data_IF_479977575603
#
_entry.id   IF_479977575603
#
_cell.length_a   1.000
_cell.length_b   1.000
_cell.length_c   1.000
_cell.angle_alpha   90.00
_cell.angle_beta   90.00
_cell.angle_gamma   90.00
#
_symmetry.space_group_name_H-M   'P 1'
#
loop_
_entity.id
_entity.type
_entity.pdbx_description
1 polymer ?
#
# COMPACT_ATOMS: atom_id res chain seq x y z
N UNK A 1 -30.69 11.63 56.15
CA UNK A 1 -32.15 10.27 56.30
C UNK A 1 -32.34 9.88 55.04
N UNK A 2 -32.39 8.45 54.28
CA UNK A 2 -32.55 7.44 55.44
C UNK A 2 -31.93 6.35 54.10
N UNK A 3 -30.71 5.43 54.52
CA UNK A 3 -30.49 4.48 53.65
C UNK A 3 -31.59 3.47 52.95
N UNK A 4 -31.11 2.49 52.23
CA UNK A 4 -31.61 1.41 52.57
C UNK A 4 -30.77 0.47 51.15
N UNK A 5 -29.74 -0.43 51.59
CA UNK A 5 -29.90 -1.69 51.05
C UNK A 5 -29.81 -2.50 52.42
N UNK A 6 -29.91 -4.19 52.25
CA UNK A 6 -30.01 -4.96 50.74
C UNK A 6 -30.73 -6.23 51.24
N UNK A 7 -30.47 -7.61 50.03
CA UNK A 7 -30.66 -9.12 50.54
C UNK A 7 -30.58 -9.82 48.68
N UNK A 8 -29.11 -10.76 48.97
CA UNK A 8 -28.91 -12.01 49.50
C UNK A 8 -29.95 -13.60 49.17
N UNK A 9 -29.52 -13.81 48.24
CA UNK A 9 -29.48 -15.49 48.14
C UNK A 9 -28.70 -16.28 47.03
N UNK A 10 -28.00 -16.28 47.23
CA UNK A 10 -27.28 -18.24 47.68
C UNK A 10 -27.74 -18.74 47.12
N UNK A 11 -26.91 -19.84 46.17
CA UNK A 11 -27.28 -21.42 45.83
C UNK A 11 -25.98 -21.75 45.93
N UNK A 12 -25.06 -22.60 46.59
CA UNK A 12 -23.90 -23.90 46.39
C UNK A 12 -24.83 -24.97 45.97
N UNK A 13 -23.73 -25.81 45.30
CA UNK A 13 -22.78 -26.65 45.44
C UNK A 13 -22.53 -27.60 44.44
N UNK A 14 -21.37 -27.87 44.19
CA UNK A 14 -20.82 -29.30 44.37
C UNK A 14 -19.40 -29.72 44.08
N UNK A 15 -18.68 -30.12 45.06
CA UNK A 15 -17.12 -30.52 44.60
C UNK A 15 -17.16 -32.00 44.39
N UNK A 16 -15.91 -31.95 43.22
CA UNK A 16 -15.50 -33.30 43.33
C UNK A 16 -13.66 -33.17 44.04
N UNK A 17 -13.27 -34.26 44.68
CA UNK A 17 -11.78 -34.06 45.32
C UNK A 17 -11.55 -35.43 43.80
N UNK A 18 -10.00 -35.23 43.90
CA UNK A 18 -9.06 -36.64 43.46
C UNK A 18 -8.05 -36.05 43.58
N UNK A 19 -7.46 -37.05 44.46
CA UNK A 19 -6.14 -37.06 44.90
C UNK A 19 -5.06 -37.96 44.43
N UNK A 20 -3.89 -37.27 45.02
CA UNK A 20 -2.42 -38.21 45.26
C UNK A 20 -1.75 -38.28 43.88
N UNK A 21 -0.18 -38.21 43.69
CA UNK A 21 0.74 -38.40 44.46
C UNK A 21 1.74 -37.94 44.33
N UNK A 22 2.72 -37.43 44.80
CA UNK A 22 4.34 -36.74 44.56
C UNK A 22 4.85 -37.96 45.41
N UNK A 23 6.30 -38.84 44.05
CA UNK A 23 7.01 -39.62 44.52
C UNK A 23 8.32 -39.16 43.66
N UNK A 24 9.51 -39.40 44.31
CA UNK A 24 10.90 -39.15 43.64
C UNK A 24 11.61 -40.31 44.01
N UNK A 25 12.72 -40.88 42.62
CA UNK A 25 13.72 -41.61 42.55
C UNK A 25 13.72 -42.18 41.42
N UNK A 26 14.74 -42.78 40.56
CA UNK A 26 15.77 -43.41 40.01
C UNK A 26 15.18 -44.26 38.42
N UNK A 27 15.60 -43.89 37.67
CA UNK A 27 16.08 -45.41 36.38
C UNK A 27 15.70 -45.00 35.09
N UNK A 28 16.51 -44.85 34.22
CA UNK A 28 16.61 -45.57 33.20
C UNK A 28 15.70 -45.65 31.81
N UNK A 29 15.90 -44.77 30.94
CA UNK A 29 15.53 -44.83 29.11
C UNK A 29 14.32 -45.80 28.77
N UNK A 30 13.25 -45.02 28.18
CA UNK A 30 12.98 -46.20 26.70
C UNK A 30 12.70 -44.79 25.75
N UNK A 31 12.46 -44.98 24.66
CA UNK A 31 12.27 -43.81 23.52
C UNK A 31 10.98 -43.47 23.17
N UNK A 32 10.25 -42.42 22.37
CA UNK A 32 9.30 -42.49 21.82
C UNK A 32 7.83 -42.64 21.88
N UNK A 33 6.55 -42.27 21.22
CA UNK A 33 6.90 -41.26 19.91
C UNK A 33 5.73 -40.16 20.14
N UNK A 34 5.83 -39.64 20.28
CA UNK A 34 5.19 -38.10 19.16
C UNK A 34 4.33 -37.64 20.30
N UNK A 35 4.45 -36.52 20.50
CA UNK A 35 3.97 -35.00 20.63
C UNK A 35 3.64 -34.18 19.68
N UNK A 36 2.80 -34.25 19.42
CA UNK A 36 2.44 -33.04 18.61
C UNK A 36 3.15 -31.18 18.56
N UNK A 37 3.83 -31.09 17.32
CA UNK A 37 4.23 -29.62 18.00
C UNK A 37 3.02 -28.58 18.13
N UNK A 38 2.71 -27.77 19.04
CA UNK A 38 1.83 -27.04 18.98
C UNK A 38 2.71 -25.81 18.40
N UNK A 39 1.94 -25.51 16.81
CA UNK A 39 2.76 -24.46 16.05
C UNK A 39 2.11 -23.15 16.80
N UNK A 40 2.75 -22.38 17.35
CA UNK A 40 2.51 -20.68 17.42
C UNK A 40 2.95 -20.30 16.22
N UNK A 41 1.90 -19.05 15.84
CA UNK A 41 1.76 -18.08 14.29
C UNK A 41 2.56 -17.92 13.97
N UNK A 42 4.24 -17.61 14.79
CA UNK A 42 5.27 -17.60 14.61
C UNK A 42 5.75 -18.25 12.96
N UNK A 43 5.68 -19.80 13.43
CA UNK A 43 6.24 -20.59 12.34
C UNK A 43 5.28 -20.58 10.73
N UNK A 44 5.02 -19.90 10.77
CA UNK A 44 3.66 -19.84 9.57
C UNK A 44 4.48 -19.11 8.26
N UNK A 45 5.20 -17.97 9.46
CA UNK A 45 5.74 -16.52 8.77
C UNK A 45 7.02 -17.64 8.07
N UNK A 46 7.67 -18.66 8.74
CA UNK A 46 9.14 -19.05 7.68
C UNK A 46 8.65 -20.15 6.80
N UNK A 47 7.15 -20.44 6.51
CA UNK A 47 7.23 -21.79 5.55
C UNK A 47 6.82 -20.80 4.01
N UNK A 48 6.27 -19.58 4.11
CA UNK A 48 5.92 -18.89 2.91
C UNK A 48 7.25 -18.89 1.82
N UNK A 49 7.01 -19.34 0.60
CA UNK A 49 8.15 -18.54 0.17
C UNK A 49 8.53 -17.41 -0.22
N UNK A 50 8.89 -16.17 -0.37
CA UNK A 50 9.59 -15.40 -0.59
C UNK A 50 8.90 -13.66 -1.18
N UNK A 51 8.30 -14.86 -2.68
CA UNK A 51 7.47 -13.98 -3.41
C UNK A 51 5.80 -14.08 -2.77
N UNK A 52 5.56 -15.53 -2.13
CA UNK A 52 4.02 -15.48 -1.29
C UNK A 52 4.26 -14.54 -0.17
N UNK A 53 5.19 -14.72 0.76
CA UNK A 53 4.79 -13.70 1.71
C UNK A 53 4.94 -12.22 1.24
N UNK A 54 5.49 -11.69 0.19
CA UNK A 54 6.04 -10.47 -0.11
C UNK A 54 4.62 -10.27 -0.65
N UNK A 55 3.77 -11.02 -1.54
CA UNK A 55 2.87 -10.86 -1.92
C UNK A 55 1.30 -10.83 -0.69
N UNK A 56 1.73 -11.83 0.66
CA UNK A 56 0.51 -11.72 1.88
C UNK A 56 0.90 -10.01 2.56
N UNK A 57 2.15 -9.71 2.56
CA UNK A 57 2.47 -7.89 2.65
C UNK A 57 2.02 -6.79 2.19
N UNK A 58 2.07 -7.03 0.73
CA UNK A 58 1.04 -6.06 0.53
C UNK A 58 -0.19 -6.01 0.79
N UNK A 59 -0.71 -7.37 0.84
CA UNK A 59 -2.13 -7.62 0.80
C UNK A 59 -2.78 -6.94 2.09
N UNK A 60 -1.76 -6.99 3.00
CA UNK A 60 -2.39 -6.43 4.54
C UNK A 60 -2.60 -4.77 4.28
N UNK A 61 -2.01 -4.16 2.87
CA UNK A 61 -2.86 -2.76 2.75
C UNK A 61 -4.04 -2.56 2.49
N UNK A 62 -4.45 -3.53 1.51
CA UNK A 62 -6.23 -3.28 1.67
C UNK A 62 -7.14 -3.13 2.48
N UNK A 63 -6.28 -3.62 4.03
CA UNK A 63 -7.79 -3.77 5.18
C UNK A 63 -7.15 -2.85 6.03
N UNK A 64 -6.77 -1.68 6.22
CA UNK A 64 -5.87 -0.60 7.03
C UNK A 64 -6.29 0.70 6.28
N UNK A 65 -6.86 1.65 7.25
CA UNK A 65 -6.14 2.92 7.11
C UNK A 65 -4.71 3.33 6.94
N UNK A 66 -3.85 3.88 5.80
CA UNK A 66 -2.49 4.25 6.62
C UNK A 66 -2.09 5.78 5.60
N UNK A 67 -0.93 6.15 6.14
CA UNK A 67 0.26 6.98 5.48
C UNK A 67 0.73 6.78 4.60
N UNK A 68 1.04 7.87 2.97
CA UNK A 68 2.10 6.88 2.37
C UNK A 68 2.87 7.81 2.04
N UNK A 69 3.98 7.88 1.99
CA UNK A 69 4.94 9.01 1.56
C UNK A 69 5.87 8.38 0.10
N UNK A 70 5.64 8.51 -1.04
CA UNK A 70 6.52 8.20 -2.10
C UNK A 70 7.40 9.50 -2.82
N UNK A 71 8.88 9.34 -3.14
CA UNK A 71 10.08 9.72 -3.32
C UNK A 71 10.34 9.31 -4.93
N UNK A 72 10.34 10.00 -5.79
CA UNK A 72 10.53 9.91 -7.04
C UNK A 72 12.61 10.47 -7.30
N UNK A 73 13.52 10.04 -6.21
CA UNK A 73 15.10 10.97 -6.60
C UNK A 73 14.76 11.44 -5.78
N UNK A 74 15.76 13.10 -6.13
CA UNK A 74 15.38 13.81 -5.62
C UNK A 74 14.31 15.29 -5.96
N UNK A 75 13.74 14.99 -6.83
CA UNK A 75 12.98 16.06 -7.81
C UNK A 75 11.43 15.95 -7.73
N UNK A 76 10.71 14.87 -6.84
CA UNK A 76 9.31 14.69 -6.66
C UNK A 76 9.24 14.19 -5.32
N UNK A 77 8.47 14.40 -4.70
CA UNK A 77 7.54 14.05 -3.32
C UNK A 77 6.39 14.29 -3.15
N UNK A 78 6.05 12.81 -2.82
CA UNK A 78 3.98 12.60 -2.78
C UNK A 78 4.25 12.36 -1.28
N UNK A 79 2.95 12.89 -0.76
CA UNK A 79 2.41 12.86 0.65
C UNK A 79 1.22 12.38 0.97
N UNK A 80 -0.02 11.59 1.83
CA UNK A 80 -1.24 11.65 1.55
C UNK A 80 -1.56 10.31 2.61
N UNK A 81 -2.82 10.26 2.56
CA UNK A 81 -3.54 8.82 2.90
C UNK A 81 -4.41 8.44 2.55
N UNK A 82 -4.21 6.45 2.49
CA UNK A 82 -5.43 6.07 1.92
C UNK A 82 -6.13 5.28 3.15
N UNK A 83 -7.60 4.93 2.88
CA UNK A 83 -8.19 3.94 3.08
C UNK A 83 -8.56 2.69 2.09
N UNK A 84 -7.72 1.53 3.04
CA UNK A 84 -7.38 0.30 2.32
C UNK A 84 -8.95 -0.78 1.81
N UNK A 85 -9.92 0.00 2.82
CA UNK A 85 -10.97 -0.96 3.25
C UNK A 85 -12.09 -0.23 2.05
N UNK A 86 -12.24 1.15 1.98
CA UNK A 86 -13.13 2.03 1.06
C UNK A 86 -12.67 1.97 -0.09
N UNK A 87 -10.93 2.25 -0.30
CA UNK A 87 -10.42 2.17 -1.00
C UNK A 87 -10.39 4.10 -1.86
N UNK A 88 -10.33 4.92 -0.54
CA UNK A 88 -10.79 6.41 -1.19
C UNK A 88 -9.29 6.75 -0.40
N UNK A 89 -8.35 7.59 -1.21
CA UNK A 89 -7.05 8.29 -1.27
C UNK A 89 -7.10 9.90 -1.44
N UNK A 90 -6.23 10.34 -0.74
CA UNK A 90 -6.11 11.82 -1.02
C UNK A 90 -4.56 12.08 -0.98
N UNK A 91 -3.62 12.26 -1.85
CA UNK A 91 -2.40 12.39 -2.16
C UNK A 91 -2.02 13.73 -2.72
N UNK A 92 -1.13 14.40 -2.08
CA UNK A 92 -0.68 15.88 -2.29
C UNK A 92 1.50 15.38 -3.36
N UNK A 93 1.00 15.99 -4.05
CA UNK A 93 2.57 15.78 -5.12
C UNK A 93 2.95 17.12 -5.13
N UNK A 94 4.56 17.39 -4.52
CA UNK A 94 5.03 18.41 -4.44
C UNK A 94 5.89 18.36 -5.93
N UNK A 95 6.21 19.33 -6.91
CA UNK A 95 7.00 19.79 -7.74
C UNK A 95 7.47 20.62 -7.91
N UNK A 96 8.28 21.23 -6.90
CA UNK A 96 8.99 22.41 -6.64
C UNK A 96 10.01 22.46 -7.40
N UNK A 97 10.46 21.09 -8.04
CA UNK A 97 11.78 20.95 -9.11
C UNK A 97 11.48 21.85 -10.24
N UNK A 98 10.34 21.40 -10.72
CA UNK A 98 9.29 22.06 -12.13
C UNK A 98 9.07 24.14 -11.53
N UNK A 99 9.22 24.41 -10.75
CA UNK A 99 9.06 26.07 -10.47
C UNK A 99 8.30 25.74 -9.24
N UNK A 100 8.48 27.14 -8.55
CA UNK A 100 8.05 27.65 -6.82
C UNK A 100 6.18 27.11 -6.89
N UNK A 101 5.68 26.99 -6.60
CA UNK A 101 3.66 26.49 -6.22
C UNK A 101 3.45 25.58 -6.99
N UNK A 102 4.47 24.94 -7.67
CA UNK A 102 3.99 23.76 -8.68
C UNK A 102 3.62 22.72 -7.89
N UNK A 103 2.04 22.24 -7.73
CA UNK A 103 1.90 21.42 -6.99
C UNK A 103 0.36 20.34 -7.20
N UNK A 104 0.34 19.31 -7.08
CA UNK A 104 -0.63 18.49 -7.66
C UNK A 104 -1.92 17.91 -6.09
N UNK A 105 -3.12 18.13 -5.70
CA UNK A 105 -3.51 17.53 -5.30
C UNK A 105 -4.59 16.30 -5.94
N UNK A 106 -4.99 15.15 -5.41
CA UNK A 106 -5.58 14.30 -5.89
C UNK A 106 -6.14 13.87 -4.93
N UNK A 107 -7.83 13.47 -4.96
CA UNK A 107 -8.60 12.91 -3.99
C UNK A 107 -9.49 11.77 -5.06
N UNK A 108 -9.74 10.48 -4.43
CA UNK A 108 -10.05 9.21 -4.91
C UNK A 108 -11.39 8.89 -3.83
N UNK A 109 -12.61 9.29 -4.36
CA UNK A 109 -13.71 8.83 -3.64
C UNK A 109 -14.59 7.82 -4.19
N UNK A 110 -14.83 6.55 -3.71
CA UNK A 110 -15.43 5.62 -4.74
C UNK A 110 -14.78 5.58 -5.99
N UNK A 111 -15.81 5.96 -6.68
CA UNK A 111 -15.51 5.81 -8.50
C UNK A 111 -14.85 7.34 -9.06
N UNK A 112 -15.38 8.14 -8.15
CA UNK A 112 -14.87 9.39 -8.54
C UNK A 112 -13.42 10.14 -8.32
N UNK A 113 -12.79 10.57 -9.03
CA UNK A 113 -11.54 11.30 -8.81
C UNK A 113 -11.15 12.68 -9.35
N UNK A 114 -10.74 13.12 -8.16
CA UNK A 114 -10.57 15.01 -8.40
C UNK A 114 -9.12 15.63 -8.03
N UNK A 115 -8.79 16.12 -9.05
CA UNK A 115 -7.42 16.85 -9.28
C UNK A 115 -7.82 18.50 -8.96
N UNK A 116 -7.10 18.58 -8.40
CA UNK A 116 -6.59 20.24 -8.33
C UNK A 116 -4.87 20.72 -8.52
N UNK A 117 -4.65 21.54 -9.51
CA UNK A 117 -3.02 21.80 -9.78
C UNK A 117 -3.43 23.36 -9.12
N UNK A 118 -1.70 23.40 -8.73
CA UNK A 118 -1.36 24.86 -8.17
C UNK A 118 -0.16 25.45 -9.09
N UNK A 119 -0.09 26.73 -9.11
CA UNK A 119 1.38 27.01 -9.75
C UNK A 119 0.40 27.79 -11.20
N UNK A 120 1.48 27.70 -11.78
CA UNK A 120 1.22 28.20 -13.26
C UNK A 120 0.05 27.34 -13.96
N UNK A 121 0.21 25.84 -13.73
CA UNK A 121 -0.84 24.57 -14.28
C UNK A 121 -2.32 24.91 -13.76
N UNK A 122 -2.30 25.47 -12.75
CA UNK A 122 -3.38 25.90 -11.52
C UNK A 122 -4.47 26.75 -12.62
N UNK A 123 -3.78 27.87 -12.74
CA UNK A 123 -3.71 29.04 -13.26
C UNK A 123 -4.44 28.87 -15.29
N UNK A 124 -3.65 28.05 -15.28
CA UNK A 124 -4.07 27.47 -16.95
C UNK A 124 -4.94 26.22 -17.30
N UNK A 125 -5.01 25.41 -16.22
CA UNK A 125 -5.70 24.43 -16.52
C UNK A 125 -7.38 24.35 -15.33
N UNK A 126 -6.81 24.87 -14.15
CA UNK A 126 -8.05 24.83 -13.19
C UNK A 126 -9.41 25.69 -13.61
N UNK A 127 -9.31 26.58 -14.81
CA UNK A 127 -10.96 27.24 -15.20
C UNK A 127 -10.57 28.85 -14.74
N UNK A 128 -11.68 29.05 -14.29
CA UNK A 128 -12.34 30.60 -13.58
C UNK A 128 -11.81 30.16 -11.97
N UNK A 129 -10.83 31.13 -11.43
CA UNK A 129 -10.77 30.73 -9.96
C UNK A 129 -11.28 30.39 -8.87
N UNK A 130 -12.56 30.20 -9.72
CA UNK A 130 -14.07 29.98 -8.46
C UNK A 130 -13.74 27.97 -8.83
N UNK A 131 -13.56 27.32 -9.80
CA UNK A 131 -14.05 25.86 -9.93
C UNK A 131 -12.26 24.90 -10.10
N UNK A 132 -11.28 25.48 -9.09
CA UNK A 132 -9.80 24.83 -9.36
C UNK A 132 -10.20 23.35 -8.65
N UNK A 133 -11.19 22.36 -8.63
CA UNK A 133 -10.97 20.92 -8.95
C UNK A 133 -11.38 21.14 -10.60
N UNK A 134 -10.50 19.68 -10.92
CA UNK A 134 -10.91 18.87 -12.06
C UNK A 134 -11.57 17.50 -11.59
N UNK A 135 -12.76 17.07 -12.22
CA UNK A 135 -13.40 16.00 -12.32
C UNK A 135 -12.69 14.61 -13.12
N UNK A 136 -13.04 13.74 -12.76
CA UNK A 136 -12.02 12.40 -13.24
C UNK A 136 -13.10 11.72 -13.54
N UNK A 137 -13.69 10.96 -14.49
CA UNK A 137 -14.25 9.75 -14.36
C UNK A 137 -13.22 8.56 -13.89
N UNK A 138 -13.22 8.18 -13.02
CA UNK A 138 -12.00 6.69 -12.73
C UNK A 138 -12.37 5.87 -13.61
N UNK A 139 -13.20 5.51 -13.56
CA UNK A 139 -13.70 4.02 -14.62
C UNK A 139 -13.65 4.41 -16.22
N UNK A 140 -13.15 5.72 -17.15
CA UNK A 140 -12.40 6.48 -18.27
C UNK A 140 -10.65 6.21 -18.15
N UNK A 141 -10.33 5.58 -16.74
CA UNK A 141 -8.89 5.78 -16.86
C UNK A 141 -8.36 4.96 -17.44
N UNK A 142 -7.77 4.69 -18.59
CA UNK A 142 -7.45 3.76 -19.47
C UNK A 142 -6.32 2.12 -18.19
N UNK A 143 -6.30 1.19 -18.72
CA UNK A 143 -5.40 0.16 -18.16
C UNK A 143 -3.94 0.60 -17.83
N UNK A 144 -3.66 1.12 -17.59
CA UNK A 144 -2.23 1.39 -16.84
C UNK A 144 -1.81 2.84 -16.97
N UNK A 145 -2.92 3.59 -16.72
CA UNK A 145 -2.80 5.31 -16.48
C UNK A 145 -2.10 5.46 -15.16
N UNK A 146 -0.77 6.74 -15.24
CA UNK A 146 -0.52 6.85 -13.49
C UNK A 146 -1.10 6.95 -12.35
N UNK A 147 -2.62 7.64 -12.25
CA UNK A 147 -3.61 8.34 -12.04
C UNK A 147 -4.69 6.98 -11.42
N UNK A 148 -4.70 5.75 -12.31
CA UNK A 148 -5.67 4.35 -12.05
C UNK A 148 -5.19 3.77 -10.94
N UNK A 149 -5.41 4.31 -9.62
CA UNK A 149 -5.87 3.69 -8.84
C UNK A 149 -6.92 2.99 -8.22
N UNK A 150 -7.52 2.21 -9.46
CA UNK A 150 -8.74 1.83 -9.21
C UNK A 150 -9.30 0.41 -8.79
N UNK A 151 -8.08 -0.32 -8.40
CA UNK A 151 -8.07 -1.35 -7.47
C UNK A 151 -8.43 -1.18 -6.17
N UNK A 152 -9.77 -1.58 -5.97
CA UNK A 152 -9.96 -1.35 -4.35
C UNK A 152 -9.23 -1.96 -3.56
N UNK A 153 -8.41 -3.61 -4.32
CA UNK A 153 -7.44 -3.83 -3.58
C UNK A 153 -6.03 -3.34 -3.79
N UNK A 154 -6.20 -2.33 -4.38
CA UNK A 154 -4.43 -1.85 -4.34
C UNK A 154 -4.89 -0.39 -4.61
N UNK A 155 -5.05 -0.12 -3.39
CA UNK A 155 -5.14 1.67 -3.38
C UNK A 155 -3.55 2.58 -3.40
N UNK A 156 -2.49 1.47 -3.56
CA UNK A 156 -1.52 2.30 -3.17
C UNK A 156 -0.42 1.31 -4.62
N UNK A 157 -1.25 0.34 -5.39
CA UNK A 157 -0.68 0.44 -6.42
C UNK A 157 0.55 -0.29 -6.64
N UNK A 158 0.78 -1.30 -5.42
CA UNK A 158 2.15 -2.16 -4.91
C UNK A 158 1.30 -3.46 -5.54
N UNK A 159 0.09 -3.88 -6.06
CA UNK A 159 -0.37 -5.31 -6.68
C UNK A 159 0.09 -5.12 -7.71
N UNK A 160 -0.67 -4.14 -8.42
CA UNK A 160 -0.26 -4.11 -10.15
C UNK A 160 1.57 -4.24 -10.16
N UNK A 161 2.30 -3.94 -9.45
CA UNK A 161 3.86 -4.06 -9.25
C UNK A 161 4.21 -5.45 -9.10
N UNK A 162 3.51 -5.96 -8.04
CA UNK A 162 3.76 -7.29 -7.85
C UNK A 162 3.64 -8.53 -8.71
N UNK A 163 2.55 -8.20 -9.84
CA UNK A 163 2.03 -8.94 -10.76
C UNK A 163 3.40 -9.25 -11.68
N UNK A 164 4.28 -8.02 -12.10
CA UNK A 164 5.37 -7.83 -12.47
C UNK A 164 6.59 -8.02 -11.99
N UNK A 165 6.59 -8.63 -10.86
CA UNK A 165 7.97 -9.51 -9.94
C UNK A 165 8.23 -11.11 -10.70
N UNK A 166 9.54 -10.91 -11.26
CA UNK A 166 10.01 -11.77 -11.84
C UNK A 166 11.05 -12.97 -10.86
N UNK A 167 11.63 -12.38 -9.55
CA UNK A 167 12.53 -12.99 -8.53
C UNK A 167 12.24 -11.91 -7.60
N UNK A 168 12.14 -12.99 -6.71
CA UNK A 168 12.46 -12.55 -4.79
C UNK A 168 13.11 -13.10 -4.39
N UNK A 169 13.95 -12.78 -3.31
CA UNK A 169 14.95 -13.20 -2.39
C UNK A 169 14.47 -12.51 -1.09
N UNK A 170 13.97 -13.37 0.02
CA UNK A 170 14.17 -13.08 1.46
C UNK A 170 15.56 -12.55 2.18
N UNK A 171 15.86 -11.49 2.53
CA UNK A 171 16.99 -10.77 3.08
C UNK A 171 16.49 -10.29 4.34
N UNK A 172 17.44 -11.28 5.65
CA UNK A 172 16.84 -11.03 6.69
C UNK A 172 15.41 -12.06 6.83
N UNK A 173 14.58 -11.44 8.14
CA UNK A 173 13.59 -11.82 8.54
C UNK A 173 12.26 -11.00 7.86
N UNK A 174 12.13 -10.06 7.90
CA UNK A 174 11.75 -8.96 7.45
C UNK A 174 12.08 -7.95 5.86
N UNK A 175 12.76 -8.01 5.09
CA UNK A 175 13.58 -7.63 3.88
C UNK A 175 13.08 -8.73 3.26
N UNK A 176 13.13 -7.91 1.76
CA UNK A 176 12.96 -8.68 0.73
C UNK A 176 14.03 -7.89 -0.64
N UNK A 177 14.26 -8.85 -1.44
CA UNK A 177 15.06 -8.00 -2.98
C UNK A 177 14.47 -9.04 -4.29
N UNK A 178 14.54 -8.36 -4.87
CA UNK A 178 14.21 -8.87 -6.15
C UNK A 178 14.28 -7.99 -7.42
N UNK A 179 13.81 -8.55 -9.08
CA UNK A 179 13.43 -7.64 -10.03
C UNK A 179 12.41 -7.80 -10.15
N UNK A 180 11.74 -6.39 -11.24
CA UNK A 180 10.59 -6.46 -12.02
C UNK A 180 11.08 -6.39 -13.13
N UNK A 181 10.16 -6.84 -13.60
CA UNK A 181 9.79 -7.15 -15.51
C UNK A 181 8.94 -5.83 -16.03
N UNK A 182 9.37 -4.66 -16.01
CA UNK A 182 8.52 -3.32 -16.32
C UNK A 182 7.20 -3.59 -17.95
N UNK A 183 8.04 -4.89 -18.30
CA UNK A 183 6.76 -5.31 -19.95
C UNK A 183 5.95 -5.77 -19.61
N UNK A 184 5.79 -6.39 -17.86
CA UNK A 184 4.64 -7.19 -17.48
C UNK A 184 4.19 -6.42 -17.53
N UNK A 185 4.40 -4.66 -16.71
CA UNK A 185 3.40 -4.57 -16.33
C UNK A 185 2.37 -3.17 -17.31
N UNK A 186 0.71 -3.65 -17.28
CA UNK A 186 0.18 -2.72 -17.91
C UNK A 186 0.64 -0.64 -17.78
N UNK A 187 0.96 -0.40 -17.02
CA UNK A 187 1.31 0.94 -16.50
C UNK A 187 2.62 1.07 -17.53
N UNK A 188 3.50 0.58 -17.68
CA UNK A 188 4.95 0.87 -18.01
C UNK A 188 4.79 0.22 -19.43
N UNK A 189 4.02 -0.95 -20.17
CA UNK A 189 4.17 -1.54 -21.45
C UNK A 189 3.26 -0.86 -22.60
N UNK A 190 2.98 0.30 -22.39
CA UNK A 190 2.44 1.05 -23.87
C UNK A 190 3.04 1.21 -24.75
N UNK A 191 3.70 2.27 -24.38
CA UNK A 191 4.91 2.16 -25.30
C UNK A 191 6.24 1.26 -25.80
N UNK A 192 5.51 0.10 -26.38
CA UNK A 192 6.44 -0.92 -26.53
C UNK A 192 7.83 -0.52 -27.05
N UNK A 193 7.79 0.30 -28.16
CA UNK A 193 9.26 0.74 -28.55
C UNK A 193 9.97 1.01 -27.80
N UNK A 194 9.58 2.17 -27.01
CA UNK A 194 10.50 2.66 -25.93
C UNK A 194 10.93 1.96 -25.10
N UNK A 195 10.16 0.63 -24.49
CA UNK A 195 10.72 -0.48 -23.96
C UNK A 195 11.23 -1.16 -24.13
N UNK A 196 11.21 -1.87 -26.21
CA UNK A 196 12.17 -2.41 -26.81
C UNK A 196 13.50 -2.11 -26.65
N UNK A 197 13.63 -0.51 -26.52
CA UNK A 197 14.52 0.44 -26.72
C UNK A 197 15.36 0.41 -25.90
N UNK A 198 14.97 0.16 -24.76
CA UNK A 198 15.84 -0.30 -22.82
C UNK A 198 16.23 -1.57 -22.88
N UNK A 199 15.50 -2.71 -23.70
CA UNK A 199 16.28 -3.95 -24.08
C UNK A 199 15.87 -4.14 -22.38
N UNK A 200 17.22 -5.54 -22.10
CA UNK A 200 17.52 -6.38 -20.96
C UNK A 200 16.95 -5.03 -19.35
N UNK A 201 17.02 -3.70 -19.51
CA UNK A 201 17.10 -2.79 -18.33
C UNK A 201 15.63 -2.70 -18.06
N UNK A 202 14.82 -3.16 -19.29
CA UNK A 202 13.30 -2.90 -18.97
C UNK A 202 12.86 -4.35 -18.06
N UNK A 203 13.48 -4.88 -18.16
CA UNK A 203 13.08 -6.46 -17.51
C UNK A 203 13.86 -6.70 -16.57
N UNK A 204 15.00 -6.21 -15.87
CA UNK A 204 15.56 -6.78 -14.76
C UNK A 204 16.07 -5.31 -13.29
N UNK A 205 14.27 -4.61 -13.18
CA UNK A 205 14.14 -3.60 -12.52
C UNK A 205 15.00 -4.00 -10.90
N UNK A 206 15.66 -3.51 -10.31
CA UNK A 206 15.85 -4.05 -9.03
C UNK A 206 15.08 -3.47 -8.17
N UNK A 207 14.64 -4.05 -6.98
CA UNK A 207 14.05 -3.50 -6.26
C UNK A 207 14.25 -4.41 -5.20
N UNK A 208 13.70 -3.40 -3.77
CA UNK A 208 14.03 -3.62 -2.06
C UNK A 208 12.62 -3.92 -1.36
N UNK A 209 12.25 -4.61 -0.48
CA UNK A 209 10.95 -4.21 0.29
C UNK A 209 11.14 -4.31 1.72
N UNK A 210 10.10 -4.19 2.60
CA UNK A 210 10.42 -4.29 3.95
C UNK A 210 9.03 -4.42 4.38
N UNK A 211 9.05 -5.38 5.47
CA UNK A 211 7.52 -5.81 6.35
C UNK A 211 7.96 -5.47 7.69
N UNK A 212 6.78 -5.04 8.52
CA UNK A 212 7.15 -5.02 10.04
C UNK A 212 6.59 -6.39 10.47
N UNK A 213 6.73 -6.33 11.62
CA UNK A 213 6.50 -7.29 12.98
C UNK A 213 4.89 -7.69 12.39
N UNK A 214 4.29 -7.14 12.58
CA UNK A 214 2.95 -7.53 11.65
C UNK A 214 2.61 -8.24 10.80
N UNK A 215 3.62 -8.24 9.84
CA UNK A 215 3.76 -8.44 8.20
C UNK A 215 2.57 -7.71 7.56
N UNK A 216 2.84 -6.47 7.71
CA UNK A 216 2.41 -5.16 6.51
C UNK A 216 3.72 -4.78 5.93
N UNK A 217 3.74 -4.68 4.48
CA UNK A 217 4.48 -3.81 3.64
C UNK A 217 4.54 -2.54 4.36
N UNK A 218 5.83 -2.21 4.56
CA UNK A 218 6.36 -0.78 5.17
C UNK A 218 7.06 0.21 4.11
N UNK A 219 7.86 -0.23 3.24
CA UNK A 219 8.63 -0.01 2.36
C UNK A 219 8.94 -0.63 1.14
N UNK A 220 8.75 -0.31 -0.01
CA UNK A 220 8.93 -0.69 -1.46
C UNK A 220 9.83 0.42 -2.12
N UNK A 221 10.83 -0.33 -2.98
CA UNK A 221 11.76 0.59 -3.51
C UNK A 221 12.14 0.14 -4.69
N UNK A 222 11.63 0.77 -5.89
CA UNK A 222 12.58 0.40 -7.22
C UNK A 222 13.93 1.07 -7.57
N UNK A 223 14.63 0.61 -7.87
CA UNK A 223 15.56 1.59 -8.47
C UNK A 223 15.51 1.01 -9.75
N UNK A 224 15.27 2.39 -10.75
CA UNK A 224 14.83 2.48 -12.24
C UNK A 224 16.02 3.53 -12.73
N UNK A 225 17.48 3.52 -12.10
CA UNK A 225 18.51 4.47 -12.76
C UNK A 225 19.26 4.03 -13.77
N UNK A 226 18.80 2.64 -14.32
CA UNK A 226 19.23 2.33 -15.16
C UNK A 226 18.42 2.87 -16.53
N UNK A 227 17.39 3.32 -16.65
CA UNK A 227 16.32 3.68 -17.88
C UNK A 227 17.24 5.06 -18.36
N UNK A 228 18.31 5.76 -17.07
CA UNK A 228 18.27 6.59 -17.68
C UNK A 228 17.76 8.05 -17.27
N UNK A 229 18.28 9.73 -17.32
CA UNK A 229 17.91 10.47 -16.90
C UNK A 229 16.25 11.12 -17.59
N UNK A 230 15.79 11.38 -16.02
CA UNK A 230 14.06 12.04 -16.65
C UNK A 230 13.12 11.39 -15.56
N UNK A 231 11.62 11.47 -16.35
CA UNK A 231 10.48 10.71 -15.01
C UNK A 231 10.68 9.72 -14.95
N UNK A 232 11.33 8.63 -15.56
CA UNK A 232 11.07 7.34 -15.38
C UNK A 232 12.84 7.11 -14.61
N UNK A 233 13.85 7.81 -14.51
CA UNK A 233 15.01 7.71 -13.98
C UNK A 233 14.84 7.64 -12.29
N UNK A 234 16.16 6.80 -11.73
CA UNK A 234 16.58 7.17 -10.44
C UNK A 234 15.53 6.47 -9.90
N UNK A 235 15.85 6.60 -8.31
CA UNK A 235 15.01 5.65 -7.17
C UNK A 235 13.74 6.10 -7.02
N UNK A 236 12.71 4.64 -7.15
CA UNK A 236 11.17 5.18 -6.30
C UNK A 236 11.21 4.40 -5.23
N UNK A 237 10.97 5.29 -4.52
CA UNK A 237 10.41 4.65 -2.53
C UNK A 237 8.85 5.03 -2.65
N UNK A 238 8.22 4.17 -2.03
CA UNK A 238 7.02 4.57 -1.13
C UNK A 238 7.08 3.80 0.10
N UNK A 239 6.17 4.18 1.06
CA UNK A 239 6.53 4.00 2.33
C UNK A 239 5.02 4.16 2.76
N UNK A 240 4.97 3.00 3.49
CA UNK A 240 3.31 3.04 4.59
C UNK A 240 3.78 2.77 5.91
N UNK A 241 2.99 3.83 6.34
CA UNK A 241 3.39 3.86 8.12
C UNK A 241 1.74 4.57 8.57
N UNK A 242 1.27 4.48 9.95
CA UNK A 242 0.81 5.01 10.36
C UNK A 242 -0.57 4.45 10.26
N UNK A 243 -0.65 2.78 10.59
CA UNK A 243 -1.67 2.27 10.09
C UNK A 243 -2.50 2.17 10.80
N UNK A 244 -3.63 1.85 10.99
CA UNK A 244 -5.41 2.08 11.36
C UNK A 244 -5.24 3.54 11.86
N UNK A 245 -4.72 4.45 12.11
CA UNK A 245 -5.22 5.74 12.17
C UNK A 245 -6.20 6.41 11.28
N UNK A 246 -7.46 6.80 11.99
CA UNK A 246 -8.38 7.31 10.90
C UNK A 246 -7.88 8.26 9.91
N UNK A 247 -8.24 8.19 8.51
CA UNK A 247 -8.32 9.10 7.49
C UNK A 247 -9.94 9.65 7.48
N UNK A 248 -10.18 10.76 6.83
CA UNK A 248 -11.14 11.14 5.98
C UNK A 248 -10.73 11.72 4.81
N UNK A 249 -11.22 11.69 3.89
CA UNK A 249 -11.01 11.28 2.19
C UNK A 249 -12.64 12.14 1.79
N UNK A 250 -13.00 13.28 1.17
CA UNK A 250 -14.29 14.09 0.89
C UNK A 250 -14.05 14.59 -0.52
N UNK A 251 -15.02 14.37 -1.13
CA UNK A 251 -15.31 14.99 -2.40
C UNK A 251 -15.16 16.63 -2.47
N UNK A 252 -14.67 17.43 -2.99
CA UNK A 252 -14.38 18.83 -3.13
C UNK A 252 -15.84 19.35 -2.94
N UNK A 253 -16.35 20.24 -2.57
CA UNK A 253 -17.45 21.22 -2.90
C UNK A 253 -17.73 21.14 -3.97
N UNK A 254 -18.86 20.75 -4.87
CA UNK A 254 -19.23 20.49 -6.09
C UNK A 254 -19.40 22.23 -6.75
N UNK A 255 -19.71 23.15 -6.20
CA UNK A 255 -19.49 24.38 -6.54
C UNK A 255 -17.81 24.56 -6.89
N UNK A 256 -16.88 24.44 -6.71
CA UNK A 256 -15.29 24.19 -6.85
C UNK A 256 -15.29 22.96 -8.20
N UNK A 257 -16.01 22.21 -8.64
CA UNK A 257 -15.43 21.24 -9.02
C UNK A 257 -15.92 21.47 -10.81
N UNK A 258 -15.34 21.35 -12.03
CA UNK A 258 -15.24 20.96 -12.77
C UNK A 258 -15.14 19.72 -13.70
N UNK A 259 -15.67 19.55 -14.88
CA UNK A 259 -15.27 18.18 -15.40
C UNK A 259 -13.96 19.10 -16.23
N UNK A 260 -13.05 17.40 -16.46
CA UNK A 260 -11.69 17.56 -17.12
C UNK A 260 -12.08 17.64 -18.41
N UNK A 261 -11.42 19.01 -19.18
CA UNK A 261 -11.70 18.99 -20.54
C UNK A 261 -10.97 18.52 -21.11
N UNK A 262 -11.91 17.60 -21.97
CA UNK A 262 -11.82 16.69 -22.60
C UNK A 262 -10.07 16.50 -24.00
N UNK A 263 -9.85 17.51 -23.93
CA UNK A 263 -8.58 18.28 -24.52
C UNK A 263 -7.23 17.70 -23.55
N UNK A 264 -7.28 17.61 -22.40
CA UNK A 264 -6.44 16.67 -20.95
C UNK A 264 -6.47 15.86 -21.05
N UNK A 265 -7.47 15.01 -21.74
CA UNK A 265 -7.71 13.66 -21.23
C UNK A 265 -6.70 12.48 -21.58
N UNK A 266 -5.76 12.65 -22.94
CA UNK A 266 -4.43 12.65 -23.66
C UNK A 266 -3.20 12.75 -22.79
N UNK A 267 -3.06 13.47 -21.84
CA UNK A 267 -2.82 13.68 -21.12
C UNK A 267 -3.06 12.98 -19.66
N UNK A 268 -3.63 12.35 -19.40
CA UNK A 268 -3.56 11.76 -18.28
C UNK A 268 -4.09 9.83 -18.97
N UNK A 269 -3.95 9.65 -20.42
CA UNK A 269 -4.21 8.44 -20.90
C UNK A 269 -5.48 8.30 -20.74
N UNK A 270 -6.24 8.85 -20.45
CA UNK A 270 -8.72 8.59 -20.10
C UNK A 270 -8.57 9.03 -21.28
#
# INVERSE_FOLDING_TARGET
MRNRRPLIASLALVTALGLTACGTNDGSSAAGPDRSAGVTGHQVAEQLSPEADLAAAAKKLSGETMKVDMTMGSTMSMSGVADGKTGDVQMTVDMGALGDGNSMEMRKVGTDMYMKLGGELGKTLGGDSSKEWLHIDAAKLGEGSTFNFNSKDDPAGTKALLDAVTQVERVGGDGFKGTIDLTKSPRYNKNKESLKALGAKATTIPFTAKKDSQGRLTELTMDMSSLGAGAAGGTFTTKYHDFGTPVSVEAPPASQVQEMPSQLSGLLNA
#
